data_IF_448858841808
#
_entry.id   IF_448858841808
#
_cell.length_a   1.000
_cell.length_b   1.000
_cell.length_c   1.000
_cell.angle_alpha   90.00
_cell.angle_beta   90.00
_cell.angle_gamma   90.00
#
_symmetry.space_group_name_H-M   'P 1'
#
loop_
_entity.id
_entity.type
_entity.pdbx_description
1 polymer ?
#
# COMPACT_ATOMS: atom_id res chain seq x y z
N UNK A 1 20.87 -6.12 -22.71
CA UNK A 1 19.85 -7.07 -21.24
C UNK A 1 19.81 -5.72 -20.67
N UNK A 2 18.36 -6.02 -20.06
CA UNK A 2 17.49 -5.43 -19.32
C UNK A 2 18.41 -5.31 -18.00
N UNK A 3 18.63 -4.35 -17.38
CA UNK A 3 19.48 -4.08 -16.30
C UNK A 3 17.86 -3.41 -15.38
N UNK A 4 17.37 -4.11 -14.21
CA UNK A 4 16.11 -3.36 -13.78
C UNK A 4 17.31 -3.14 -12.00
N UNK A 5 17.10 -2.20 -11.81
CA UNK A 5 18.40 -1.17 -10.11
C UNK A 5 17.38 -1.51 -9.39
N UNK A 6 16.12 -1.04 -9.45
CA UNK A 6 15.31 -1.18 -7.37
C UNK A 6 13.87 -0.70 -8.24
N UNK A 7 12.97 -1.30 -7.67
CA UNK A 7 11.62 -1.23 -7.32
C UNK A 7 11.23 0.32 -7.49
N UNK A 8 10.47 0.90 -8.01
CA UNK A 8 10.31 2.31 -8.10
C UNK A 8 9.45 2.79 -6.74
N UNK A 9 7.44 2.32 -7.21
CA UNK A 9 6.60 2.26 -6.52
C UNK A 9 5.27 0.80 -6.78
N UNK A 10 4.97 0.63 -6.09
CA UNK A 10 3.43 0.08 -5.70
C UNK A 10 2.50 0.77 -5.71
N UNK A 11 1.50 0.22 -7.28
CA UNK A 11 -0.17 1.68 -7.16
C UNK A 11 -1.37 0.43 -5.94
N UNK A 12 -1.64 1.06 -5.67
CA UNK A 12 -2.70 0.16 -5.07
C UNK A 12 -4.52 0.69 -5.21
N UNK A 13 -5.35 0.34 -5.70
CA UNK A 13 -6.36 1.00 -5.94
C UNK A 13 -7.29 0.62 -4.10
N UNK A 14 -7.36 1.43 -3.95
CA UNK A 14 -8.61 1.67 -2.46
C UNK A 14 -9.75 2.05 -2.60
N UNK A 15 -10.86 1.68 -1.61
CA UNK A 15 -12.22 1.98 -1.60
C UNK A 15 -12.17 3.43 -0.73
N UNK A 16 -11.43 3.40 -0.18
CA UNK A 16 -11.36 4.80 0.70
C UNK A 16 -9.84 5.39 0.85
N UNK A 17 -9.50 6.60 -0.13
CA UNK A 17 -8.54 7.10 -0.08
C UNK A 17 -7.83 7.99 1.53
N UNK A 18 -8.52 8.59 2.12
CA UNK A 18 -8.65 9.13 3.54
C UNK A 18 -8.33 8.06 4.11
N UNK A 19 -8.82 7.04 4.59
CA UNK A 19 -8.48 5.69 5.33
C UNK A 19 -7.24 4.91 5.25
N UNK A 20 -6.98 4.76 4.18
CA UNK A 20 -5.67 4.50 3.28
C UNK A 20 -4.44 5.30 3.89
N UNK A 21 -4.85 6.21 3.60
CA UNK A 21 -3.51 7.58 3.78
C UNK A 21 -3.08 7.24 5.35
N UNK A 22 -4.19 7.59 6.07
CA UNK A 22 -3.90 7.10 7.67
C UNK A 22 -2.88 5.91 7.92
N UNK A 23 -3.26 4.90 7.59
CA UNK A 23 -2.61 4.15 7.45
C UNK A 23 -1.65 3.64 7.40
N UNK A 24 -1.07 3.99 6.17
CA UNK A 24 0.32 3.89 5.84
C UNK A 24 1.13 5.01 6.14
N UNK A 25 0.67 6.12 6.88
CA UNK A 25 1.05 7.57 7.43
C UNK A 25 1.73 6.45 9.17
N UNK A 26 1.14 5.79 9.65
CA UNK A 26 1.68 4.91 10.76
C UNK A 26 2.90 3.82 10.47
N UNK A 27 2.34 3.51 9.03
CA UNK A 27 4.00 2.85 8.95
C UNK A 27 5.19 3.76 8.56
N UNK A 28 5.36 4.85 8.69
CA UNK A 28 6.14 6.31 8.11
C UNK A 28 5.97 6.74 6.66
N UNK A 29 4.90 6.44 5.84
CA UNK A 29 4.82 7.21 4.78
C UNK A 29 4.28 8.42 4.64
N UNK A 30 4.47 9.08 4.10
CA UNK A 30 4.21 10.73 4.05
C UNK A 30 3.53 10.65 3.11
N UNK A 31 2.25 12.12 2.64
CA UNK A 31 1.90 12.17 1.94
C UNK A 31 2.54 13.36 0.70
N UNK A 32 2.68 13.23 -0.43
CA UNK A 32 3.56 14.14 -0.92
C UNK A 32 2.86 14.76 -1.91
N UNK A 33 1.67 14.31 -2.80
CA UNK A 33 1.34 14.59 -4.21
C UNK A 33 0.01 13.75 -4.58
N UNK A 34 -1.29 14.74 -4.71
CA UNK A 34 -2.71 14.42 -5.00
C UNK A 34 -2.59 15.24 -6.28
N UNK A 35 -3.50 14.35 -7.42
CA UNK A 35 -4.02 14.84 -8.52
C UNK A 35 -5.19 14.06 -8.53
N UNK A 36 -5.99 14.42 -9.26
CA UNK A 36 -7.38 13.88 -9.89
C UNK A 36 -7.23 13.83 -11.36
N UNK A 37 -7.46 12.48 -11.49
CA UNK A 37 -7.46 12.21 -12.99
C UNK A 37 -8.91 11.86 -13.74
N UNK A 38 -8.64 12.88 -15.08
CA UNK A 38 -10.55 12.35 -15.37
C UNK A 38 -10.21 12.58 -16.36
N UNK A 39 -9.85 11.29 -17.39
CA UNK A 39 -9.48 11.46 -18.89
C UNK A 39 -8.37 11.70 -18.68
N UNK A 40 -8.09 11.90 -20.30
CA UNK A 40 -7.04 12.79 -20.72
C UNK A 40 -5.26 11.56 -20.39
N UNK A 41 -4.04 12.33 -21.21
CA UNK A 41 -3.21 11.33 -21.14
C UNK A 41 -2.65 10.46 -19.78
N UNK A 42 -2.88 10.67 -18.19
CA UNK A 42 -2.99 9.68 -17.53
C UNK A 42 -3.48 8.77 -17.56
N UNK A 43 -4.78 8.46 -17.89
CA UNK A 43 -5.99 8.11 -18.20
C UNK A 43 -5.79 7.24 -19.53
N UNK A 44 -5.14 7.54 -20.72
CA UNK A 44 -4.69 6.98 -21.95
C UNK A 44 -3.27 6.24 -21.37
N UNK A 45 -2.66 6.73 -20.72
CA UNK A 45 -1.22 5.93 -20.31
C UNK A 45 -1.48 4.84 -19.89
N UNK A 46 -2.98 4.32 -18.66
CA UNK A 46 -2.97 3.46 -17.95
C UNK A 46 -3.92 2.48 -18.53
N UNK A 47 -4.20 2.83 -19.75
CA UNK A 47 -5.09 1.84 -21.14
C UNK A 47 -6.64 2.35 -20.36
N UNK A 48 -7.15 3.15 -19.80
CA UNK A 48 -8.09 3.14 -19.37
C UNK A 48 -8.62 4.72 -19.53
N UNK A 49 -9.06 5.33 -21.06
CA UNK A 49 -9.19 6.53 -21.33
C UNK A 49 -10.18 7.16 -20.86
N UNK A 50 -11.56 7.09 -20.19
CA UNK A 50 -12.77 7.84 -19.80
C UNK A 50 -12.52 7.44 -18.39
N UNK A 51 -10.85 7.17 -17.31
CA UNK A 51 -10.93 6.94 -16.37
C UNK A 51 -10.99 7.83 -15.44
N UNK A 52 -11.62 8.48 -14.19
CA UNK A 52 -11.59 9.21 -12.88
C UNK A 52 -11.45 8.16 -12.11
N UNK A 53 -10.16 8.97 -11.17
CA UNK A 53 -9.73 8.58 -10.11
C UNK A 53 -8.84 9.14 -9.55
N UNK A 54 -8.69 9.89 -8.27
CA UNK A 54 -8.34 10.31 -7.33
C UNK A 54 -6.47 9.48 -7.40
N UNK A 55 -5.31 10.19 -7.25
CA UNK A 55 -4.22 9.43 -7.62
C UNK A 55 -3.19 10.19 -6.42
N UNK A 56 -2.88 9.57 -5.07
CA UNK A 56 -1.89 10.00 -4.35
C UNK A 56 -0.78 9.07 -4.14
N UNK A 57 0.26 9.76 -4.39
CA UNK A 57 1.68 9.35 -4.16
C UNK A 57 2.37 9.87 -2.31
N UNK A 58 2.30 8.27 -1.69
CA UNK A 58 2.97 8.48 -0.32
C UNK A 58 4.48 7.89 -0.76
N UNK A 59 5.08 8.79 -0.12
CA UNK A 59 6.42 8.41 0.12
C UNK A 59 6.89 8.07 1.78
N UNK A 60 7.59 6.62 1.70
CA UNK A 60 8.16 6.07 2.52
C UNK A 60 9.59 7.06 2.62
N UNK A 61 9.57 8.14 3.91
CA UNK A 61 10.31 9.20 4.39
C UNK A 61 11.84 8.38 4.86
N UNK A 62 13.01 8.31 4.25
CA UNK A 62 14.32 8.09 4.64
C UNK A 62 14.17 6.75 3.57
N UNK A 63 13.55 6.27 3.17
CA UNK A 63 14.10 5.17 2.11
C UNK A 63 15.00 5.35 1.44
N UNK A 64 16.07 3.95 1.29
CA UNK A 64 17.12 4.47 0.45
C UNK A 64 17.29 2.64 -0.16
N UNK A 65 17.02 2.31 -1.34
CA UNK A 65 16.68 3.40 -2.34
C UNK A 65 15.02 4.07 -2.20
N UNK A 66 14.77 4.97 -2.96
CA UNK A 66 13.67 5.67 -2.81
C UNK A 66 12.71 5.17 -2.93
N UNK A 67 11.35 5.12 -2.32
CA UNK A 67 9.89 4.16 -2.42
C UNK A 67 8.98 4.72 -1.84
N UNK A 68 7.83 4.78 -3.23
CA UNK A 68 6.55 5.25 -3.22
C UNK A 68 5.44 3.85 -2.84
N UNK A 69 4.26 3.98 -2.48
CA UNK A 69 2.89 3.83 -2.60
C UNK A 69 1.80 4.79 -3.21
N UNK A 70 1.56 4.75 -4.37
CA UNK A 70 0.65 5.21 -5.03
C UNK A 70 -0.71 4.94 -4.63
N UNK A 71 -2.01 5.35 -4.77
CA UNK A 71 -3.27 4.96 -4.22
C UNK A 71 -3.96 5.58 -5.17
N UNK A 72 -5.23 4.87 -5.98
CA UNK A 72 -5.87 4.94 -6.54
C UNK A 72 -7.01 5.08 -6.10
N UNK A 73 -7.73 5.73 -5.81
CA UNK A 73 -9.61 6.12 -5.30
C UNK A 73 -10.75 6.43 -6.61
N UNK A 74 -11.18 4.79 -7.37
CA UNK A 74 -11.85 5.75 -8.27
C UNK A 74 -13.11 5.97 -8.38
N UNK A 75 -13.63 6.92 -9.28
CA UNK A 75 -15.31 7.14 -9.31
C UNK A 75 -15.83 7.14 -10.38
N UNK A 76 -16.60 6.51 -11.00
CA UNK A 76 -17.45 5.74 -9.45
C UNK A 76 -16.99 4.52 -8.98
N UNK A 77 -16.63 4.20 -8.31
CA UNK A 77 -16.00 2.38 -7.78
C UNK A 77 -16.55 1.47 -8.70
N UNK A 78 -15.58 0.97 -9.36
CA UNK A 78 -15.59 -0.34 -9.57
C UNK A 78 -17.33 -0.58 -9.35
N UNK A 79 -17.66 -1.30 -10.31
CA UNK A 79 -19.25 -2.49 -9.70
C UNK A 79 -18.47 -4.05 -9.53
N UNK A 80 -17.28 -4.45 -9.54
CA UNK A 80 -16.95 -6.02 -9.51
C UNK A 80 -15.77 -5.33 -8.29
N UNK A 81 -15.94 -4.30 -7.34
CA UNK A 81 -15.06 -4.37 -6.41
C UNK A 81 -15.53 -5.07 -5.25
N UNK A 82 -14.76 -6.37 -4.41
CA UNK A 82 -15.47 -7.22 -4.06
C UNK A 82 -15.31 -6.52 -2.37
N UNK A 83 -15.39 -5.28 -2.23
CA UNK A 83 -16.01 -4.49 -0.96
C UNK A 83 -14.43 -4.87 0.05
N UNK A 84 -14.80 -4.83 1.00
CA UNK A 84 -14.10 -5.33 2.50
C UNK A 84 -13.82 -7.18 2.13
N UNK A 85 -12.57 -7.43 2.02
CA UNK A 85 -12.03 -8.74 2.04
C UNK A 85 -11.88 -8.97 3.41
N UNK A 86 -12.26 -10.51 3.83
CA UNK A 86 -11.77 -10.80 4.63
C UNK A 86 -10.25 -11.60 4.32
N UNK A 87 -9.18 -11.71 5.17
CA UNK A 87 -7.61 -11.59 4.94
C UNK A 87 -8.23 -13.33 4.77
N UNK A 88 -7.82 -13.42 3.20
CA UNK A 88 -7.88 -14.45 2.60
C UNK A 88 -6.64 -14.42 1.46
N UNK A 89 -5.40 -15.44 2.44
CA UNK A 89 -4.19 -15.47 1.05
C UNK A 89 -4.21 -16.26 0.28
N UNK A 90 -5.04 -17.21 -0.06
CA UNK A 90 -5.16 -18.17 -1.17
C UNK A 90 -5.51 -17.15 -2.34
N UNK A 91 -5.89 -15.99 -2.56
CA UNK A 91 -6.83 -15.52 -3.86
C UNK A 91 -5.46 -14.82 -4.12
N UNK A 92 -5.76 -15.26 -5.85
CA UNK A 92 -5.16 -14.79 -6.40
C UNK A 92 -4.95 -13.16 -6.87
N UNK A 93 -3.49 -12.91 -6.73
CA UNK A 93 -3.55 -11.38 -6.76
C UNK A 93 -2.92 -11.49 -6.14
N UNK A 94 -2.35 -9.70 -5.60
CA UNK A 94 -1.36 -8.83 -4.47
C UNK A 94 -1.89 -10.04 -2.98
N UNK A 95 -1.24 -10.41 -2.24
CA UNK A 95 -0.87 -11.19 -1.24
C UNK A 95 -0.24 -10.15 -0.04
N UNK A 96 0.77 -9.77 0.25
CA UNK A 96 1.07 -9.04 0.86
C UNK A 96 2.43 -8.09 0.86
N UNK A 97 2.71 -6.94 1.69
CA UNK A 97 3.81 -6.30 1.35
C UNK A 97 4.43 -6.42 2.75
N UNK A 98 5.91 -6.83 2.59
CA UNK A 98 6.86 -6.61 3.63
C UNK A 98 7.25 -5.29 3.90
N UNK A 99 7.61 -4.57 5.32
CA UNK A 99 8.73 -4.07 5.15
C UNK A 99 9.63 -4.21 6.38
N UNK A 100 11.11 -3.95 6.56
CA UNK A 100 11.82 -4.05 7.46
C UNK A 100 11.96 -2.63 8.34
N UNK A 101 12.06 -3.45 9.89
CA UNK A 101 12.00 -2.50 10.41
C UNK A 101 13.40 -2.64 11.87
N UNK A 102 13.83 -2.14 12.31
CA UNK A 102 15.14 -2.17 13.11
C UNK A 102 14.12 -2.54 14.33
N UNK A 103 13.29 -2.60 14.79
CA UNK A 103 13.03 -3.14 16.37
C UNK A 103 11.07 -3.50 15.89
N UNK A 104 11.35 -4.74 15.75
CA UNK A 104 10.09 -5.24 15.62
C UNK A 104 9.14 -5.39 17.17
N UNK A 105 9.54 -5.46 17.97
CA UNK A 105 8.84 -5.16 19.11
C UNK A 105 7.82 -3.70 19.61
N UNK A 106 8.82 -2.53 18.77
CA UNK A 106 8.45 -1.48 18.81
C UNK A 106 7.42 -1.00 17.93
N UNK A 107 7.49 -1.74 16.67
CA UNK A 107 7.22 -1.44 15.67
C UNK A 107 5.83 -2.37 16.05
N UNK A 108 5.38 -3.09 16.56
CA UNK A 108 4.03 -4.01 16.89
C UNK A 108 3.35 -3.33 17.90
N UNK A 109 3.94 -2.98 18.71
CA UNK A 109 3.64 -1.95 19.81
C UNK A 109 3.12 -0.94 19.14
N UNK A 110 4.07 0.00 18.40
CA UNK A 110 3.14 0.86 17.91
C UNK A 110 2.10 0.98 17.16
N UNK A 111 1.66 -0.38 15.87
CA UNK A 111 0.88 -0.13 15.14
C UNK A 111 -0.10 -0.95 16.01
N UNK A 112 -0.44 -1.88 17.31
CA UNK A 112 -1.72 -2.32 18.23
C UNK A 112 -2.21 -0.89 18.80
N UNK A 113 -1.33 0.30 19.31
CA UNK A 113 -1.60 1.40 20.12
C UNK A 113 -2.62 1.94 19.36
N UNK A 114 -2.33 1.96 17.93
CA UNK A 114 -3.03 2.85 16.70
C UNK A 114 -4.41 1.83 15.89
N UNK A 115 -4.47 0.78 16.85
CA UNK A 115 -5.81 -0.15 16.55
C UNK A 115 -5.80 -1.00 15.44
N UNK A 116 -4.37 -1.53 15.01
CA UNK A 116 -4.08 -2.27 14.22
C UNK A 116 -3.89 -3.53 14.66
N UNK A 117 -4.33 -4.80 13.80
CA UNK A 117 -4.76 -5.91 14.13
C UNK A 117 -3.43 -6.64 13.74
N UNK A 118 -3.19 -7.08 14.38
CA UNK A 118 -1.82 -8.52 14.32
C UNK A 118 -2.81 -9.57 13.91
N UNK A 119 -1.84 -10.48 12.88
CA UNK A 119 -2.66 -11.93 12.24
C UNK A 119 -1.69 -12.79 12.82
N UNK A 120 -0.57 -12.63 13.47
CA UNK A 120 0.81 -13.79 14.03
C UNK A 120 1.07 -13.31 15.06
N UNK A 121 1.40 -13.62 15.92
CA UNK A 121 2.64 -14.32 17.13
C UNK A 121 3.61 -14.01 15.96
N UNK A 122 4.79 -13.00 16.95
CA UNK A 122 6.35 -13.24 16.62
C UNK A 122 6.63 -14.49 16.13
N UNK A 123 7.32 -14.79 15.05
CA UNK A 123 8.03 -16.17 14.45
C UNK A 123 9.54 -16.31 13.69
N UNK A 124 10.13 -16.79 14.15
CA UNK A 124 11.78 -17.19 13.52
C UNK A 124 11.62 -17.60 12.44
N UNK A 125 12.07 -17.05 11.27
CA UNK A 125 12.00 -18.17 10.34
C UNK A 125 13.30 -17.24 9.05
N UNK A 126 13.97 -18.15 8.83
CA UNK A 126 15.09 -17.72 7.93
C UNK A 126 15.96 -16.69 8.62
N UNK A 127 16.18 -17.02 9.41
CA UNK A 127 17.38 -15.76 10.06
C UNK A 127 16.32 -14.31 10.23
N UNK A 128 15.40 -14.07 10.23
CA UNK A 128 14.25 -13.49 10.26
C UNK A 128 13.27 -13.66 11.48
N UNK A 129 13.19 -12.32 12.24
CA UNK A 129 11.80 -12.40 13.09
C UNK A 129 10.28 -11.70 12.29
N UNK A 130 9.65 -12.63 12.14
CA UNK A 130 8.29 -11.93 11.54
C UNK A 130 7.02 -11.79 11.93
N UNK A 131 6.41 -10.80 11.44
CA UNK A 131 5.36 -10.74 12.11
C UNK A 131 4.14 -10.23 11.08
N UNK A 132 2.88 -11.15 10.67
CA UNK A 132 1.87 -10.86 10.18
C UNK A 132 0.92 -9.44 10.49
N UNK A 133 0.13 -8.40 10.11
CA UNK A 133 -0.61 -7.52 10.50
C UNK A 133 -1.66 -7.25 9.10
N UNK A 134 -3.28 -6.83 10.05
CA UNK A 134 -4.13 -6.45 8.80
C UNK A 134 -4.25 -5.02 8.94
N UNK A 135 -3.94 -4.37 7.39
CA UNK A 135 -4.15 -3.20 7.14
C UNK A 135 -5.43 -3.14 5.87
#
# INVERSE_FOLDING_TARGET
>A
MLVIRNPDHVTIAVANAATAIEFFELLGFRKQHVAMIDGGPPARYMGMPNMKAQHITLVLEGAEPHFEIQLLEFDPRPPDDPGEHPTNLRRRGYNHLAFRVDDIGAATSHLVANGVKLLSDEMDYISRRLRFFEG
#
